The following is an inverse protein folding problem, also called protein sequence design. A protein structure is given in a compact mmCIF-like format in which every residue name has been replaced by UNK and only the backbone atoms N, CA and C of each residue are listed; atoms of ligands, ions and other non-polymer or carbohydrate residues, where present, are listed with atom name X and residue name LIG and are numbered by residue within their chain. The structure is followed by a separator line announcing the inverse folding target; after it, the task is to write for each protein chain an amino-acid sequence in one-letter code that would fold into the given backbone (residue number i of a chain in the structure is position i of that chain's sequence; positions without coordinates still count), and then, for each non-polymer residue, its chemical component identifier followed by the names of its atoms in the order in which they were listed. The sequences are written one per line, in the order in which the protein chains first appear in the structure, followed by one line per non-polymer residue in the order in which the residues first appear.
data_IF_095666807583
#
_entry.id   IF_095666807583
#
_cell.length_a   1.000
_cell.length_b   1.000
_cell.length_c   1.000
_cell.angle_alpha   90.00
_cell.angle_beta   90.00
_cell.angle_gamma   90.00
#
_symmetry.space_group_name_H-M   'P 1'
#
loop_
_entity.id
_entity.type
_entity.pdbx_description
1 polymer ?
#
# COMPACT_ATOMS: atom_id res chain seq x y z
N UNK A 1 20.87 -10.85 -18.84
CA UNK A 1 20.10 -10.48 -17.63
C UNK A 1 20.05 -8.59 -17.47
N UNK A 2 19.70 -7.78 -18.36
CA UNK A 2 19.31 -6.37 -18.56
C UNK A 2 19.26 -5.40 -17.42
N UNK A 3 19.73 -5.12 -16.72
CA UNK A 3 19.86 -4.13 -15.53
C UNK A 3 18.14 -4.03 -15.14
N UNK A 4 17.49 -3.53 -16.11
CA UNK A 4 16.02 -3.35 -15.93
C UNK A 4 15.36 -4.16 -15.10
N UNK A 5 15.56 -5.79 -15.54
CA UNK A 5 15.47 -6.87 -15.00
C UNK A 5 15.29 -6.86 -13.73
N UNK A 6 16.44 -6.85 -13.51
CA UNK A 6 17.07 -7.16 -11.68
C UNK A 6 16.29 -6.12 -10.69
N UNK A 7 15.90 -4.78 -11.43
CA UNK A 7 15.79 -3.85 -10.05
C UNK A 7 14.34 -3.42 -10.55
N UNK A 8 13.29 -4.16 -11.49
CA UNK A 8 11.84 -4.34 -11.23
C UNK A 8 12.02 -5.69 -10.14
N UNK A 9 12.18 -6.81 -10.22
CA UNK A 9 12.19 -7.81 -8.83
C UNK A 9 12.80 -7.32 -7.74
N UNK A 10 13.77 -6.54 -7.21
CA UNK A 10 13.66 -5.63 -6.18
C UNK A 10 12.82 -4.74 -5.84
N UNK A 11 12.60 -4.03 -6.96
CA UNK A 11 11.50 -3.36 -6.29
C UNK A 11 10.06 -4.36 -5.89
N UNK A 12 9.83 -5.09 -6.76
CA UNK A 12 8.21 -6.00 -6.66
C UNK A 12 8.35 -6.25 -5.19
N UNK A 13 9.49 -7.32 -5.08
CA UNK A 13 10.18 -7.81 -3.72
C UNK A 13 10.33 -7.18 -2.66
N UNK A 14 10.56 -5.95 -2.78
CA UNK A 14 10.47 -4.83 -1.52
C UNK A 14 9.08 -4.29 -1.04
N UNK A 15 8.33 -4.29 -2.14
CA UNK A 15 6.67 -3.44 -2.20
C UNK A 15 6.30 -4.54 -1.42
N UNK A 16 6.08 -6.16 -1.67
CA UNK A 16 5.79 -6.89 -0.84
C UNK A 16 5.56 -7.15 0.71
N UNK A 17 7.24 -6.99 0.71
CA UNK A 17 7.87 -7.33 2.10
C UNK A 17 7.28 -6.03 3.09
N UNK A 18 7.13 -4.61 2.27
CA UNK A 18 6.93 -3.93 3.14
C UNK A 18 5.26 -3.28 3.31
N UNK A 19 4.40 -4.75 2.18
CA UNK A 19 3.10 -4.68 2.45
C UNK A 19 3.01 -5.44 3.85
N UNK A 20 3.31 -6.77 3.96
CA UNK A 20 3.31 -7.33 4.88
C UNK A 20 3.77 -7.20 6.07
N UNK A 21 4.64 -6.29 6.38
CA UNK A 21 4.85 -5.36 7.48
C UNK A 21 4.45 -4.55 7.53
N UNK A 22 3.30 -3.35 7.12
CA UNK A 22 2.05 -2.93 7.45
C UNK A 22 1.24 -3.73 8.25
N UNK A 23 0.81 -4.43 7.06
CA UNK A 23 -0.31 -5.33 7.65
C UNK A 23 -0.17 -5.93 9.01
N UNK A 24 1.46 -6.45 9.27
CA UNK A 24 1.29 -7.07 10.77
C UNK A 24 1.21 -6.24 11.78
N UNK A 25 1.81 -4.78 11.33
CA UNK A 25 1.78 -3.71 12.20
C UNK A 25 0.33 -3.15 12.59
N UNK A 26 -0.44 -3.17 11.82
CA UNK A 26 -2.11 -2.62 11.99
C UNK A 26 -2.58 -4.01 12.68
N UNK A 27 -2.80 -4.87 12.25
CA UNK A 27 -2.92 -5.96 13.18
C UNK A 27 -2.43 -6.03 14.29
N UNK A 28 -1.13 -6.01 14.73
CA UNK A 28 -0.71 -5.48 15.95
C UNK A 28 -1.22 -4.59 16.62
N UNK A 29 -1.62 -3.34 15.93
CA UNK A 29 -2.53 -2.14 16.73
C UNK A 29 -3.33 -2.41 17.06
N UNK A 30 -4.22 -3.36 16.06
CA UNK A 30 -6.17 -3.71 16.37
C UNK A 30 -6.15 -4.71 17.68
N UNK A 31 -5.02 -5.41 17.81
CA UNK A 31 -5.10 -6.07 19.04
C UNK A 31 -5.03 -6.19 20.12
N UNK A 32 -3.71 -4.86 20.39
CA UNK A 32 -3.65 -4.43 20.99
C UNK A 32 -4.09 -2.85 21.46
N UNK A 33 -4.95 -2.96 21.05
CA UNK A 33 -6.13 -1.29 21.25
C UNK A 33 -6.82 -1.72 22.49
N UNK A 34 -6.96 -0.69 23.82
CA UNK A 34 -7.79 -1.08 24.87
C UNK A 34 -9.36 -1.27 24.44
N UNK A 35 -9.84 -1.96 24.92
CA UNK A 35 -11.50 -2.12 24.80
C UNK A 35 -12.46 -0.88 24.81
N UNK A 36 -11.60 -0.44 25.29
CA UNK A 36 -12.57 1.03 25.50
C UNK A 36 -12.40 2.53 24.22
N UNK A 37 -11.67 1.68 23.06
CA UNK A 37 -10.93 2.69 22.11
C UNK A 37 -12.22 2.90 21.05
N UNK A 38 -12.18 4.22 20.54
CA UNK A 38 -13.35 4.29 19.48
C UNK A 38 -13.91 3.77 18.36
N UNK A 39 -14.66 2.94 18.29
CA UNK A 39 -15.13 1.67 17.14
C UNK A 39 -14.41 2.94 15.71
N UNK A 40 -14.36 4.01 15.31
CA UNK A 40 -13.74 4.67 14.31
C UNK A 40 -12.10 4.00 14.30
N UNK A 41 -11.32 4.04 15.11
CA UNK A 41 -10.01 3.40 15.14
C UNK A 41 -9.87 2.09 13.86
N UNK A 42 -10.98 1.47 14.27
CA UNK A 42 -10.79 0.03 13.46
C UNK A 42 -11.31 0.48 11.96
N UNK A 43 -12.07 1.28 11.87
CA UNK A 43 -12.09 2.18 10.17
C UNK A 43 -10.77 2.92 9.73
N UNK A 44 -10.05 3.48 10.38
CA UNK A 44 -8.89 4.12 10.40
C UNK A 44 -8.05 2.88 9.64
N UNK A 45 -7.90 1.93 10.82
CA UNK A 45 -7.21 0.34 10.67
C UNK A 45 -7.45 -0.09 9.31
N UNK A 46 -8.51 -0.14 9.05
CA UNK A 46 -9.08 -0.78 7.91
C UNK A 46 -8.97 -0.21 6.20
N UNK A 47 -8.97 1.39 6.59
CA UNK A 47 -8.36 1.90 5.51
C UNK A 47 -7.08 1.91 5.18
N UNK A 48 -6.06 1.96 6.08
CA UNK A 48 -4.91 1.61 6.21
C UNK A 48 -4.28 0.62 5.53
N UNK A 49 -5.37 -0.90 5.84
CA UNK A 49 -5.01 -2.07 5.73
C UNK A 49 -5.55 -1.93 4.12
N UNK A 50 -6.08 -1.31 3.98
CA UNK A 50 -7.01 -1.18 2.05
C UNK A 50 -5.57 -1.15 1.67
N UNK A 51 -5.41 -0.05 1.78
CA UNK A 51 -3.87 0.98 1.29
C UNK A 51 -2.52 -0.66 1.23
N UNK A 52 -2.40 -1.00 2.17
CA UNK A 52 -1.78 -1.87 2.45
C UNK A 52 -1.96 -3.29 1.57
N UNK A 53 -2.52 -3.57 1.32
CA UNK A 53 -3.47 -4.97 0.48
C UNK A 53 -3.48 -4.29 -0.64
N UNK A 54 -3.76 -3.20 -1.26
CA UNK A 54 -3.54 -2.78 -2.67
C UNK A 54 -1.97 -2.51 -3.12
N UNK A 55 -1.51 -2.41 -2.35
CA UNK A 55 0.20 -2.51 -2.69
C UNK A 55 0.66 -3.81 -3.13
N UNK A 56 0.41 -4.88 -1.54
CA UNK A 56 0.64 -6.15 -1.95
C UNK A 56 0.29 -7.10 -3.46
N UNK A 57 -1.10 -6.23 -4.10
CA UNK A 57 -1.86 -6.73 -4.59
C UNK A 57 -1.16 -6.38 -6.31
N UNK A 58 -1.07 -5.19 -6.15
CA UNK A 58 0.12 -4.71 -7.39
C UNK A 58 1.32 -4.91 -7.31
N UNK A 59 2.31 -5.52 -6.14
CA UNK A 59 3.77 -6.31 -6.11
C UNK A 59 3.53 -7.84 -6.76
N UNK A 60 2.31 -8.78 -6.61
CA UNK A 60 1.95 -10.26 -6.77
C UNK A 60 1.54 -9.72 -8.19
N UNK A 61 0.77 -8.95 -8.60
CA UNK A 61 0.40 -8.45 -9.79
C UNK A 61 1.59 -8.14 -11.07
N UNK A 62 2.41 -7.32 -10.79
CA UNK A 62 3.94 -7.48 -11.70
C UNK A 62 4.49 -8.43 -11.70
N UNK A 63 4.72 -8.95 -10.36
CA UNK A 63 5.59 -10.44 -10.59
C UNK A 63 5.30 -11.56 -11.19
N UNK A 64 3.31 -11.82 -11.45
CA UNK A 64 2.92 -12.43 -12.22
C UNK A 64 2.69 -12.04 -13.78
N UNK A 65 2.48 -10.95 -13.90
CA UNK A 65 2.34 -10.53 -15.41
C UNK A 65 3.75 -10.62 -16.07
N UNK A 66 4.96 -10.55 -15.55
CA UNK A 66 5.93 -11.14 -15.86
C UNK A 66 6.39 -12.46 -16.39
N UNK A 67 5.60 -13.45 -15.72
CA UNK A 67 5.70 -14.72 -16.21
C UNK A 67 5.25 -15.18 -17.60
N UNK A 68 3.95 -14.41 -17.90
CA UNK A 68 3.55 -14.34 -18.95
C UNK A 68 3.90 -13.70 -20.22
N UNK A 69 4.78 -12.76 -20.38
CA UNK A 69 5.12 -12.19 -21.23
C UNK A 69 5.68 -12.56 -22.87
N UNK A 70 5.54 -13.81 -23.23
CA UNK A 70 6.29 -14.14 -24.14
C UNK A 70 5.26 -14.78 -25.22
N UNK A 71 4.05 -13.28 -25.53
CA UNK A 71 3.25 -14.15 -26.51
C UNK A 71 2.35 -12.13 -26.63
N UNK A 72 2.46 -12.20 -28.50
CA UNK A 72 2.72 -10.73 -29.13
C UNK A 72 1.07 -10.34 -29.63
N UNK A 73 0.58 -10.56 -28.81
CA UNK A 73 -0.71 -9.81 -28.16
C UNK A 73 -1.07 -8.85 -27.38
N UNK A 74 -0.29 -8.82 -26.66
CA UNK A 74 0.29 -8.01 -25.20
C UNK A 74 0.29 -6.56 -24.63
N UNK A 75 0.23 -5.69 -26.39
CA UNK A 75 0.80 -4.26 -25.90
C UNK A 75 -0.84 -3.45 -25.38
N UNK A 76 -1.93 -4.05 -25.84
CA UNK A 76 -3.00 -3.64 -25.36
C UNK A 76 -3.19 -3.71 -23.80
N UNK A 77 -2.77 -5.31 -23.54
CA UNK A 77 -2.86 -5.83 -21.73
C UNK A 77 -1.67 -5.09 -21.17
N UNK A 78 -0.50 -4.76 -21.68
CA UNK A 78 -0.22 -3.82 -20.66
C UNK A 78 -0.43 -2.60 -20.48
N UNK A 79 -0.88 -1.66 -21.28
CA UNK A 79 -1.76 -0.53 -21.12
C UNK A 79 -2.91 -0.73 -20.40
N UNK A 80 -3.59 -2.10 -20.23
CA UNK A 80 -4.70 -2.21 -19.04
C UNK A 80 -3.97 -2.66 -17.65
N UNK A 81 -2.96 -2.87 -17.82
CA UNK A 81 -2.28 -3.14 -16.24
C UNK A 81 -1.25 -1.89 -16.11
N UNK A 82 -0.91 -1.01 -16.82
CA UNK A 82 -0.89 0.40 -16.42
C UNK A 82 -1.52 1.41 -15.90
N UNK A 83 -2.64 1.01 -16.56
CA UNK A 83 -4.04 1.87 -15.75
C UNK A 83 -4.57 1.41 -14.64
N UNK A 84 -4.61 0.06 -14.48
CA UNK A 84 -4.76 -0.74 -13.19
C UNK A 84 -3.87 -0.47 -11.88
N UNK A 85 -2.30 -0.26 -12.48
CA UNK A 85 -1.65 0.06 -11.53
C UNK A 85 -1.76 1.00 -10.96
N UNK A 86 -1.65 2.21 -11.97
CA UNK A 86 -1.79 3.80 -11.39
C UNK A 86 -3.47 3.80 -11.10
N UNK A 87 -4.41 3.04 -11.00
CA UNK A 87 -5.77 3.21 -10.31
C UNK A 87 -5.22 2.64 -9.19
N UNK A 88 -4.73 1.47 -8.59
CA UNK A 88 -4.23 1.42 -7.73
C UNK A 88 -3.65 1.85 -6.46
N UNK A 89 -2.38 2.24 -7.34
CA UNK A 89 -1.77 3.37 -6.48
C UNK A 89 -2.67 4.66 -6.04
N UNK A 90 -3.10 5.00 -6.95
CA UNK A 90 -4.43 6.46 -6.61
C UNK A 90 -5.43 6.02 -5.11
N UNK A 91 -5.53 4.56 -5.20
CA UNK A 91 -6.34 3.92 -4.17
C UNK A 91 -5.93 3.83 -3.02
N UNK A 92 -4.75 3.30 -3.21
CA UNK A 92 -3.98 3.21 -1.65
C UNK A 92 -3.47 4.82 -1.33
N UNK A 93 -3.07 5.53 -1.98
CA UNK A 93 -3.06 7.12 -1.35
C UNK A 93 -4.61 7.64 -1.04
N UNK A 94 -5.34 7.28 -1.32
CA UNK A 94 -6.84 8.06 -0.99
C UNK A 94 -7.03 7.29 0.54
N UNK A 95 -6.90 5.96 0.63
CA UNK A 95 -7.24 5.27 1.26
C UNK A 95 -6.09 5.49 2.79
N UNK A 96 -4.79 5.55 2.78
CA UNK A 96 -4.03 6.12 3.54
C UNK A 96 -4.02 7.37 4.19
N UNK A 97 -4.74 8.46 3.04
CA UNK A 97 -5.58 9.98 3.81
C UNK A 97 -6.61 9.86 4.65
N UNK A 98 -7.49 8.92 4.07
CA UNK A 98 -8.44 8.78 4.81
C UNK A 98 -8.32 7.98 6.20
N UNK A 99 -7.99 7.03 5.90
CA UNK A 99 -7.10 6.28 7.45
C UNK A 99 -6.69 7.54 8.07
N UNK A 100 -5.60 8.03 8.00
CA UNK A 100 -4.93 8.96 8.42
C UNK A 100 -6.04 10.34 9.65
N UNK A 101 -6.98 10.76 8.46
CA UNK A 101 -7.95 11.82 8.98
C UNK A 101 -8.90 11.28 9.88
N UNK A 102 -9.15 9.72 10.01
CA UNK A 102 -9.82 9.08 10.89
C UNK A 102 -9.03 8.85 12.21
N UNK A 103 -8.26 8.70 11.92
CA UNK A 103 -6.94 8.70 13.24
C UNK A 103 -7.05 9.87 14.05
N UNK A 104 -6.89 10.86 13.13
CA UNK A 104 -6.60 12.09 13.70
C UNK A 104 -7.91 12.91 14.23
N UNK A 105 -9.21 12.29 13.62
CA UNK A 105 -10.79 13.16 14.19
C UNK A 105 -10.75 12.40 15.47
N UNK A 106 -9.94 10.78 16.25
CA UNK A 106 -10.09 10.53 17.30
C UNK A 106 -8.84 10.78 18.27
N UNK A 107 -7.88 11.12 17.68
CA UNK A 107 -6.55 11.21 18.71
C UNK A 107 -6.80 11.71 20.14
N UNK A 108 -7.55 13.11 19.87
CA UNK A 108 -8.00 13.90 20.86
C UNK A 108 -9.06 12.92 22.29
N UNK A 109 -9.46 11.88 22.05
CA UNK A 109 -9.96 11.01 23.31
C UNK A 109 -11.87 11.49 22.83
N UNK A 110 -12.38 12.06 22.02
CA UNK A 110 -13.45 12.74 21.93
C UNK A 110 -14.20 11.41 22.25
N UNK A 111 -15.49 11.01 23.16
CA UNK A 111 -15.96 10.01 24.14
C UNK A 111 -15.36 8.39 23.68
N UNK A 112 -13.97 8.50 23.97
CA UNK A 112 -13.69 7.49 24.24
C UNK A 112 -11.99 7.39 25.12
N UNK A 113 -10.77 6.45 24.65
CA UNK A 113 -9.44 6.39 25.88
C UNK A 113 -8.75 7.18 24.54
N UNK A 114 -8.45 8.17 24.46
CA UNK A 114 -7.24 8.94 23.60
C UNK A 114 -5.71 7.79 22.88
N UNK A 115 -6.20 8.07 22.03
CA UNK A 115 -5.11 7.05 21.14
C UNK A 115 -3.41 7.78 21.72
N UNK A 116 -2.87 6.63 22.36
CA UNK A 116 -1.47 7.06 22.12
C UNK A 116 -0.10 7.36 21.40
N UNK A 117 0.21 7.99 21.77
CA UNK A 117 1.35 8.96 20.51
C UNK A 117 2.05 7.63 19.95
N UNK A 118 2.38 6.48 20.61
CA UNK A 118 3.21 5.31 19.52
C UNK A 118 2.25 4.98 18.91
N UNK A 119 1.05 4.85 18.86
CA UNK A 119 0.04 4.33 18.22
C UNK A 119 -0.24 5.00 16.73
N UNK A 120 -0.19 6.51 16.90
CA UNK A 120 -0.30 7.38 16.31
C UNK A 120 1.04 7.28 15.36
N UNK A 121 2.31 7.42 15.79
CA UNK A 121 3.25 6.80 14.86
C UNK A 121 3.40 6.02 14.18
N UNK A 122 3.00 4.54 14.89
CA UNK A 122 3.18 3.67 14.41
C UNK A 122 2.38 3.65 12.66
N UNK A 123 0.71 4.15 13.05
CA UNK A 123 0.20 4.66 12.03
C UNK A 123 0.37 5.20 10.85
N UNK A 124 1.43 6.48 11.30
CA UNK A 124 1.28 7.32 10.33
C UNK A 124 2.72 6.98 9.93
N UNK A 125 3.39 6.09 10.82
CA UNK A 125 4.86 5.70 9.41
C UNK A 125 4.29 4.74 8.68
N UNK A 126 3.29 3.92 9.07
CA UNK A 126 2.76 2.99 7.93
C UNK A 126 2.22 3.43 6.66
N UNK A 127 1.97 4.65 6.79
CA UNK A 127 1.13 5.36 5.94
C UNK A 127 2.01 6.03 5.33
N UNK A 128 3.03 6.56 5.41
CA UNK A 128 4.22 7.30 4.90
C UNK A 128 5.11 5.97 4.13
N UNK A 129 5.26 4.94 4.86
CA UNK A 129 5.76 4.13 3.79
C UNK A 129 5.37 3.66 2.67
N UNK A 130 4.22 2.81 3.02
CA UNK A 130 2.98 2.63 1.83
C UNK A 130 2.89 3.48 0.86
N UNK A 131 2.76 4.74 1.07
CA UNK A 131 2.50 6.17 0.08
C UNK A 131 3.67 6.02 -1.07
N UNK A 132 5.36 6.04 0.07
CA UNK A 132 6.27 5.96 -0.77
C UNK A 132 6.69 4.68 -1.22
N UNK A 133 6.62 3.35 -1.13
CA UNK A 133 6.50 2.61 -1.92
C UNK A 133 5.74 2.18 -3.34
N UNK A 134 4.66 2.52 -2.67
CA UNK A 134 3.66 2.89 -4.20
C UNK A 134 4.45 4.05 -4.90
N UNK A 135 4.62 4.83 -4.47
CA UNK A 135 5.13 5.81 -5.38
C UNK A 135 6.67 5.32 -6.40
N UNK A 136 7.36 4.62 -5.29
CA UNK A 136 8.66 3.97 -5.87
C UNK A 136 8.39 2.86 -7.11
N UNK A 137 7.51 2.18 -6.55
CA UNK A 137 6.97 0.81 -7.75
C UNK A 137 5.96 1.31 -9.15
N UNK A 138 5.34 2.73 -9.34
CA UNK A 138 4.77 3.57 -9.95
C UNK A 138 5.87 4.37 -10.92
N UNK A 139 7.03 4.70 -10.50
CA UNK A 139 8.02 5.52 -10.83
C UNK A 139 8.66 4.23 -11.64
N UNK A 140 8.96 3.04 -11.24
CA UNK A 140 9.83 2.03 -11.85
C UNK A 140 9.20 1.84 -12.47
N UNK A 141 8.13 1.20 -12.69
CA UNK A 141 6.71 0.78 -13.69
C UNK A 141 6.89 1.60 -14.71
N UNK A 142 6.26 3.09 -14.80
CA UNK A 142 6.38 4.01 -15.93
C UNK A 142 7.86 3.68 -16.61
N UNK A 143 9.10 3.30 -15.90
CA UNK A 143 10.40 3.43 -16.59
C UNK A 143 11.00 2.05 -17.84
N UNK A 144 9.94 1.12 -17.42
CA UNK A 144 9.79 -0.45 -18.02
C UNK A 144 9.27 -0.70 -18.68
N UNK A 145 8.04 0.12 -18.65
CA UNK A 145 6.83 0.14 -19.88
C UNK A 145 7.10 1.04 -21.13
N UNK A 146 7.08 0.57 -21.81
CA UNK A 146 7.44 1.23 -23.18
C UNK A 146 6.55 2.13 -23.23
N UNK A 147 6.31 3.79 -23.31
CA UNK A 147 5.67 4.58 -23.97
C UNK A 147 5.77 4.28 -25.38
N UNK A 148 4.38 3.99 -25.39
CA UNK A 148 4.33 3.82 -27.45
C UNK A 148 4.17 5.03 -28.18
#
# INVERSE_FOLDING_TARGET
MTLVQSTARSVASTAIGVAVLALTALIWLGVAAPTDTHPLFYFGLIFLGGGAMGLLLAGVGATAARSRASTSADFRSFQGIRRLVLAMWLCTVVADALGVLVLLAIAGGRGSTPLSTSTLAVAFATAAITVICAGFTSAVMRRVLPTG
#
